data_IF_202013655915
#
_entry.id   IF_202013655915
#
_cell.length_a   1.000
_cell.length_b   1.000
_cell.length_c   1.000
_cell.angle_alpha   90.00
_cell.angle_beta   90.00
_cell.angle_gamma   90.00
#
_symmetry.space_group_name_H-M   'P 1'
#
loop_
_entity.id
_entity.type
_entity.pdbx_description
1 polymer ?
#
# COMPACT_ATOMS: atom_id res chain seq x y z
N UNK A 1 10.62 -6.09 13.50
CA UNK A 1 10.37 -5.48 12.41
C UNK A 1 8.75 -5.19 13.14
N UNK A 2 8.16 -4.81 14.25
CA UNK A 2 6.89 -4.28 14.29
C UNK A 2 7.73 -2.54 14.95
N UNK A 3 6.34 -1.74 13.92
CA UNK A 3 6.59 0.01 14.60
C UNK A 3 5.91 -0.02 15.74
N UNK A 4 6.21 0.55 16.52
CA UNK A 4 5.59 0.73 17.72
C UNK A 4 4.21 1.68 17.42
N UNK A 5 3.14 1.37 17.91
CA UNK A 5 1.84 2.00 17.52
C UNK A 5 1.48 1.49 16.25
N UNK A 6 1.54 0.27 15.90
CA UNK A 6 1.37 0.08 14.56
C UNK A 6 0.77 -1.31 14.35
N UNK A 7 -0.90 -1.80 14.01
CA UNK A 7 -1.21 -2.74 13.52
C UNK A 7 -1.42 -3.23 12.37
N UNK A 8 -1.09 -4.53 11.99
CA UNK A 8 -1.38 -5.12 10.58
C UNK A 8 -2.36 -5.61 10.34
N UNK A 9 -2.50 -5.68 9.69
CA UNK A 9 -3.60 -6.46 8.37
C UNK A 9 -3.36 -7.37 7.20
N UNK A 10 -3.10 -8.11 7.48
CA UNK A 10 -2.63 -9.04 5.91
C UNK A 10 -4.13 -8.84 4.90
N UNK A 11 -4.00 -8.72 3.59
CA UNK A 11 -4.76 -9.22 2.67
C UNK A 11 -3.93 -10.22 1.56
N UNK A 12 -3.64 -11.54 1.17
CA UNK A 12 -3.76 -12.00 -0.34
C UNK A 12 -4.75 -12.98 -0.98
N UNK A 13 -4.68 -13.27 -2.47
CA UNK A 13 -5.67 -14.12 -2.28
C UNK A 13 -4.82 -15.54 -2.35
N UNK A 14 -3.93 -15.63 -2.01
CA UNK A 14 -3.54 -16.89 -1.99
C UNK A 14 -3.52 -17.45 -0.15
N UNK A 15 -4.28 -18.43 -0.02
CA UNK A 15 -4.82 -18.75 1.03
C UNK A 15 -3.33 -19.56 1.94
N UNK A 16 -2.27 -20.36 1.47
CA UNK A 16 -1.61 -21.01 1.69
C UNK A 16 -0.47 -20.23 2.67
N UNK A 17 -0.05 -19.10 1.70
CA UNK A 17 0.73 -17.70 1.91
C UNK A 17 0.12 -16.85 2.55
N UNK A 18 -1.05 -16.49 3.06
CA UNK A 18 -2.21 -15.76 3.78
C UNK A 18 -1.81 -16.19 5.39
N UNK A 19 -2.16 -17.71 5.46
CA UNK A 19 -1.95 -18.38 6.82
C UNK A 19 -0.38 -18.91 7.37
N UNK A 20 0.79 -18.91 6.33
CA UNK A 20 1.58 -19.02 6.75
C UNK A 20 1.99 -18.20 7.23
N UNK A 21 2.17 -16.55 7.17
CA UNK A 21 2.46 -15.51 7.14
C UNK A 21 1.86 -14.96 8.54
N UNK A 22 0.47 -15.02 8.75
CA UNK A 22 -0.21 -15.07 9.78
C UNK A 22 -0.04 -15.51 10.89
N UNK A 23 0.69 -16.91 10.53
CA UNK A 23 1.19 -17.31 12.10
C UNK A 23 2.28 -17.14 11.99
N UNK A 24 2.94 -16.67 11.18
CA UNK A 24 4.58 -16.09 11.11
C UNK A 24 4.72 -15.20 12.25
N UNK A 25 4.24 -13.90 11.49
CA UNK A 25 3.88 -12.90 12.37
C UNK A 25 3.30 -12.62 13.42
N UNK A 26 2.16 -13.21 13.90
CA UNK A 26 1.24 -13.02 14.80
C UNK A 26 0.25 -12.39 14.63
N UNK A 27 -0.62 -11.94 13.22
CA UNK A 27 -1.21 -11.47 12.56
C UNK A 27 -2.87 -12.16 12.96
N UNK A 28 -3.64 -11.20 14.12
CA UNK A 28 -5.42 -11.81 14.21
C UNK A 28 -5.72 -11.60 12.59
N UNK A 29 -5.91 -10.30 12.18
CA UNK A 29 -7.06 -9.78 11.35
C UNK A 29 -6.27 -9.57 10.12
N UNK A 30 -6.91 -10.67 9.02
CA UNK A 30 -6.55 -11.45 7.49
C UNK A 30 -7.31 -11.44 6.79
N UNK A 31 -7.72 -11.32 5.45
CA UNK A 31 -8.59 -11.65 4.62
C UNK A 31 -7.78 -11.81 3.46
N UNK A 32 -8.68 -12.71 2.16
CA UNK A 32 -7.85 -13.16 1.05
C UNK A 32 -8.76 -11.95 -0.12
N UNK A 33 -9.58 -11.16 0.47
CA UNK A 33 -10.01 -10.00 -0.52
C UNK A 33 -10.05 -8.69 -0.29
N UNK A 34 -8.89 -7.76 -0.88
CA UNK A 34 -8.44 -6.33 -0.41
C UNK A 34 -10.01 -5.28 -0.27
N UNK A 35 -10.60 -5.73 -0.64
CA UNK A 35 -12.50 -5.18 -0.42
C UNK A 35 -13.07 -5.34 0.84
N UNK A 36 -12.64 -6.38 2.00
CA UNK A 36 -12.38 -6.53 3.02
C UNK A 36 -11.98 -5.85 3.88
N UNK A 37 -10.79 -5.05 3.36
CA UNK A 37 -9.89 -4.20 4.62
C UNK A 37 -10.65 -3.24 4.74
N UNK A 38 -11.56 -2.89 4.77
CA UNK A 38 -12.39 -1.34 4.93
C UNK A 38 -13.17 -1.64 6.19
N UNK A 39 -13.36 -3.20 5.99
CA UNK A 39 -14.05 -3.54 7.41
C UNK A 39 -13.39 -3.71 9.12
N UNK A 40 -12.22 -3.69 8.51
CA UNK A 40 -11.03 -3.80 9.47
C UNK A 40 -11.12 -2.33 10.33
N UNK A 41 -11.32 -1.30 9.50
CA UNK A 41 -11.18 0.20 9.79
C UNK A 41 -9.56 0.35 9.68
N UNK A 42 -9.02 -0.01 8.76
CA UNK A 42 -7.49 0.35 8.67
C UNK A 42 -7.28 1.73 8.19
N UNK A 43 -6.47 2.76 9.14
CA UNK A 43 -6.19 4.29 9.13
C UNK A 43 -5.39 4.44 7.35
N UNK A 44 -4.54 3.28 6.64
CA UNK A 44 -3.67 3.03 5.46
C UNK A 44 -3.45 2.14 5.06
N UNK A 45 -3.28 1.84 3.38
CA UNK A 45 -2.96 0.73 3.12
C UNK A 45 -1.83 0.61 2.17
N UNK A 46 -1.25 -0.37 2.17
CA UNK A 46 0.11 -0.95 1.46
C UNK A 46 0.43 -2.03 0.51
N UNK A 47 0.72 -1.60 -0.86
CA UNK A 47 0.30 -2.59 -1.90
C UNK A 47 1.48 -2.68 -2.32
N UNK A 48 1.90 -4.26 -2.63
CA UNK A 48 2.64 -4.66 -2.96
C UNK A 48 2.27 -6.14 -3.80
N UNK A 49 1.18 -6.12 -4.46
CA UNK A 49 0.32 -6.92 -5.39
C UNK A 49 1.27 -6.97 -6.70
N UNK A 50 0.93 -7.29 -8.14
CA UNK A 50 1.40 -7.46 -9.17
C UNK A 50 1.21 -6.23 -9.68
N UNK A 51 2.15 -5.65 -10.39
CA UNK A 51 2.09 -4.04 -11.24
C UNK A 51 0.84 -4.08 -11.74
N UNK A 52 0.05 -4.80 -12.97
CA UNK A 52 -0.91 -4.89 -13.61
C UNK A 52 -2.47 -4.59 -12.65
N UNK A 53 -2.30 -5.13 -11.31
CA UNK A 53 -3.38 -4.57 -10.41
C UNK A 53 -3.31 -3.15 -9.75
N UNK A 54 -2.37 -2.91 -9.63
CA UNK A 54 -2.20 -1.65 -8.60
C UNK A 54 -2.91 -0.10 -9.00
N UNK A 55 -3.49 0.14 -9.98
CA UNK A 55 -4.22 1.21 -10.75
C UNK A 55 -5.83 0.54 -9.84
N UNK A 56 -6.35 -0.44 -10.06
CA UNK A 56 -7.60 -1.13 -9.91
C UNK A 56 -7.58 -1.11 -7.92
N UNK A 57 -6.46 -1.49 -7.22
CA UNK A 57 -6.09 -1.37 -5.84
C UNK A 57 -6.59 -0.07 -5.39
N UNK A 58 -5.37 0.31 -5.99
CA UNK A 58 -5.20 2.07 -5.08
C UNK A 58 -6.29 2.84 -5.64
N UNK A 59 -7.09 3.09 -6.65
CA UNK A 59 -8.35 3.51 -7.51
C UNK A 59 -9.51 3.15 -6.13
N UNK A 60 -9.66 2.41 -5.91
CA UNK A 60 -10.51 0.90 -4.97
C UNK A 60 -10.58 2.02 -3.46
N UNK A 61 -9.28 2.31 -3.26
CA UNK A 61 -8.86 2.45 -1.57
C UNK A 61 -8.77 4.69 -1.61
N UNK A 62 -8.57 4.86 -2.76
CA UNK A 62 -8.50 6.42 -2.40
C UNK A 62 -10.02 7.00 -2.67
N UNK A 63 -10.84 5.87 -3.50
CA UNK A 63 -12.07 6.60 -3.25
C UNK A 63 -13.04 6.24 -2.16
N UNK A 64 -12.49 5.40 -1.74
CA UNK A 64 -13.31 5.46 0.05
C UNK A 64 -11.94 6.18 0.81
N UNK A 65 -11.73 7.17 0.35
CA UNK A 65 -10.56 8.20 1.50
C UNK A 65 -9.67 7.61 2.55
N UNK A 66 -8.76 6.09 1.48
CA UNK A 66 -7.86 6.11 2.78
C UNK A 66 -6.66 6.00 2.09
N UNK A 67 -5.60 6.46 2.81
CA UNK A 67 -4.31 6.53 2.50
C UNK A 67 -3.85 5.55 1.51
N UNK A 68 -3.09 5.62 0.46
CA UNK A 68 -2.47 4.67 -0.10
C UNK A 68 -1.19 4.88 -0.29
N UNK A 69 -0.48 3.74 -0.42
CA UNK A 69 1.04 3.67 -0.71
C UNK A 69 1.00 2.09 -1.70
N UNK A 70 2.07 2.60 -2.40
CA UNK A 70 2.21 1.53 -4.03
C UNK A 70 3.46 0.87 -4.30
N UNK A 71 3.71 0.16 -4.07
CA UNK A 71 5.09 -0.45 -4.45
C UNK A 71 5.37 0.16 -5.78
N UNK A 72 6.73 0.15 -6.14
CA UNK A 72 7.17 0.90 -7.84
C UNK A 72 6.65 -0.35 -8.63
N UNK A 73 6.30 -0.24 -9.70
CA UNK A 73 6.08 0.96 -10.42
C UNK A 73 4.20 1.35 -10.02
N UNK A 74 4.66 2.73 -9.80
CA UNK A 74 2.46 3.27 -9.47
C UNK A 74 1.78 2.31 -10.35
N UNK A 75 1.75 2.44 -12.07
CA UNK A 75 0.87 1.80 -12.37
C UNK A 75 1.97 1.35 -14.17
N UNK A 76 1.20 0.57 -14.91
CA UNK A 76 1.81 0.43 -16.16
C UNK A 76 2.05 1.46 -17.36
N UNK A 77 1.34 2.44 -16.98
CA UNK A 77 1.35 3.59 -17.97
C UNK A 77 1.26 4.78 -16.96
N UNK A 78 1.92 6.27 -18.00
CA UNK A 78 1.81 7.52 -17.43
C UNK A 78 0.28 8.21 -17.44
N UNK A 79 -0.24 7.78 -18.02
CA UNK A 79 -1.85 7.89 -17.56
C UNK A 79 -2.76 7.51 -16.68
N UNK A 80 -2.71 6.06 -16.25
CA UNK A 80 -2.81 5.81 -15.36
C UNK A 80 -2.18 6.34 -13.76
N UNK A 81 -1.18 6.76 -13.63
CA UNK A 81 -0.35 7.55 -12.56
C UNK A 81 -1.20 8.70 -12.65
N UNK A 82 -1.22 9.75 -13.78
CA UNK A 82 -2.00 10.73 -13.56
C UNK A 82 -3.15 10.82 -13.10
N UNK A 83 -4.26 9.55 -13.42
CA UNK A 83 -5.68 9.37 -12.75
C UNK A 83 -5.32 8.91 -11.31
N UNK A 84 -4.35 8.20 -11.17
CA UNK A 84 -4.52 7.96 -9.44
C UNK A 84 -4.09 9.15 -8.89
N UNK A 85 -3.35 9.65 -9.50
CA UNK A 85 -3.05 11.31 -8.64
C UNK A 85 -4.08 12.53 -8.66
N UNK A 86 -5.05 12.42 -9.73
CA UNK A 86 -6.33 12.77 -9.71
C UNK A 86 -7.46 12.36 -8.63
N UNK A 87 -7.27 11.30 -8.62
CA UNK A 87 -8.53 10.64 -7.82
C UNK A 87 -7.87 11.08 -6.16
N UNK A 88 -6.47 10.93 -5.95
CA UNK A 88 -6.23 11.40 -4.60
C UNK A 88 -6.43 12.65 -4.28
N UNK A 89 -6.14 13.34 -5.46
CA UNK A 89 -6.32 15.11 -4.82
C UNK A 89 -7.64 15.55 -4.61
N UNK A 90 -8.77 14.61 -5.49
CA UNK A 90 -10.43 14.63 -5.26
C UNK A 90 -10.76 13.69 -3.95
N UNK A 91 -10.27 12.86 -3.43
CA UNK A 91 -10.68 12.43 -2.22
C UNK A 91 -10.07 13.05 -0.77
N UNK A 92 -8.80 14.12 -1.28
CA UNK A 92 -8.09 14.60 -0.39
C UNK A 92 -7.24 13.53 0.65
N UNK A 93 -6.50 12.67 -0.30
CA UNK A 93 -5.38 11.70 0.68
C UNK A 93 -4.07 11.56 -0.26
N UNK A 94 -3.29 11.36 0.35
CA UNK A 94 -1.74 11.03 0.40
C UNK A 94 -2.00 10.09 -0.70
N UNK A 95 -1.26 9.70 -1.86
CA UNK A 95 -0.62 9.10 -2.27
C UNK A 95 0.65 8.20 -3.15
N UNK A 96 1.39 7.47 -2.16
CA UNK A 96 2.79 7.68 -1.68
C UNK A 96 3.29 6.40 -2.61
N UNK A 97 4.20 6.38 -3.59
CA UNK A 97 5.10 5.50 -4.33
C UNK A 97 6.86 5.11 -3.35
N UNK A 98 6.47 3.60 -3.67
CA UNK A 98 8.21 3.31 -3.33
C UNK A 98 9.16 3.23 -3.20
N UNK A 99 9.58 4.45 -3.42
CA UNK A 99 11.09 4.60 -4.30
C UNK A 99 12.10 5.19 -3.21
N UNK A 100 12.25 3.88 -2.22
CA UNK A 100 12.95 3.25 -1.29
C UNK A 100 14.46 4.07 -1.29
N UNK A 101 14.94 4.21 -2.76
CA UNK A 101 16.51 4.40 -2.90
C UNK A 101 16.36 6.22 -2.91
N UNK A 102 15.34 7.40 -2.61
CA UNK A 102 15.44 8.23 -2.11
C UNK A 102 15.34 8.87 -1.01
N UNK A 103 15.39 7.43 0.13
CA UNK A 103 15.65 7.60 1.59
C UNK A 103 16.55 6.95 1.88
N UNK A 104 18.20 6.59 1.57
CA UNK A 104 19.37 5.80 1.50
C UNK A 104 19.84 7.04 2.55
N UNK A 105 20.18 6.60 4.20
CA UNK A 105 20.64 7.71 4.74
C UNK A 105 21.92 8.18 4.40
N UNK A 106 23.16 7.21 4.42
CA UNK A 106 24.40 7.61 3.47
C UNK A 106 23.50 8.79 2.49
N UNK A 107 22.87 8.70 1.77
CA UNK A 107 23.12 9.92 0.40
C UNK A 107 22.12 10.79 0.72
N UNK A 108 21.33 10.81 2.04
CA UNK A 108 20.63 11.97 2.24
C UNK A 108 21.58 12.55 3.23
N UNK A 109 22.26 12.13 3.85
CA UNK A 109 23.34 12.67 4.97
C UNK A 109 24.77 13.25 4.29
N UNK A 110 25.20 12.57 3.23
CA UNK A 110 26.46 13.03 2.44
C UNK A 110 26.50 13.75 1.30
N UNK A 111 25.32 13.76 0.87
CA UNK A 111 24.43 14.39 -0.75
C UNK A 111 23.30 14.96 -0.62
N UNK A 112 23.09 15.69 0.38
CA UNK A 112 22.06 16.26 0.86
C UNK A 112 21.48 17.32 -0.62
N UNK A 113 20.47 17.56 -1.58
CA UNK A 113 19.80 18.27 -1.82
C UNK A 113 19.67 19.73 -2.03
#
# INVERSE_FOLDING_TARGET
>A
TQLPNVELVFCTRDAETLSSLAQQYRIMENCQDYRQLTAFGVDAVMIHAATHVHFQIAEYFLKQSIPTFVDKPLADSAQQVEQLYEIAAIANQPLYVGFNRRHIPLYNDYLPN
#
